data_IF_532429886705
#
_entry.id   IF_532429886705
#
_cell.length_a   1.000
_cell.length_b   1.000
_cell.length_c   1.000
_cell.angle_alpha   90.00
_cell.angle_beta   90.00
_cell.angle_gamma   90.00
#
_symmetry.space_group_name_H-M   'P 1'
#
loop_
_entity.id
_entity.type
_entity.pdbx_description
1 polymer ?
#
# COMPACT_ATOMS: atom_id res chain seq x y z
N UNK A 1 -29.90 7.74 14.37
CA UNK A 1 -28.73 8.59 14.49
C UNK A 1 -28.10 8.27 12.89
N UNK A 2 -27.78 9.52 12.57
CA UNK A 2 -26.87 9.49 11.54
C UNK A 2 -25.31 8.57 11.58
N UNK A 3 -25.23 7.91 10.72
CA UNK A 3 -23.84 7.29 10.30
C UNK A 3 -23.28 9.05 9.98
N UNK A 4 -21.92 9.27 10.78
CA UNK A 4 -21.07 10.51 9.91
C UNK A 4 -20.83 10.12 8.68
N UNK A 5 -21.24 10.99 7.87
CA UNK A 5 -21.70 11.41 6.51
C UNK A 5 -19.95 11.34 6.21
N UNK A 6 -18.99 10.38 5.69
CA UNK A 6 -17.57 10.17 5.32
C UNK A 6 -17.18 11.20 4.42
N UNK A 7 -16.42 12.03 4.19
CA UNK A 7 -16.09 12.51 3.12
C UNK A 7 -15.07 11.75 2.47
N UNK A 8 -14.32 11.40 1.01
CA UNK A 8 -14.08 10.99 0.12
C UNK A 8 -13.27 11.51 -0.65
N UNK A 9 -12.34 11.83 -1.01
CA UNK A 9 -11.36 12.59 -1.90
C UNK A 9 -11.04 11.17 -2.81
N UNK A 10 -11.10 11.66 -4.48
CA UNK A 10 -10.51 10.49 -5.44
C UNK A 10 -9.60 11.34 -6.14
N UNK A 11 -8.19 10.86 -6.09
CA UNK A 11 -7.26 11.50 -6.43
C UNK A 11 -6.20 11.04 -7.46
N UNK A 12 -5.72 11.24 -8.87
CA UNK A 12 -5.04 10.64 -9.55
C UNK A 12 -3.74 10.73 -9.71
N UNK A 13 -2.73 10.89 -8.56
CA UNK A 13 -1.46 11.53 -8.51
C UNK A 13 -0.72 10.04 -9.37
N UNK A 14 -0.77 9.21 -10.20
CA UNK A 14 -0.52 8.34 -10.75
C UNK A 14 -1.30 8.08 -12.72
N UNK A 15 -1.40 7.15 -12.65
CA UNK A 15 -1.86 7.21 -14.20
C UNK A 15 -3.28 7.71 -14.19
N UNK A 16 -3.62 7.40 -15.36
CA UNK A 16 -5.59 8.05 -15.74
C UNK A 16 -6.02 6.86 -15.36
N UNK A 17 -7.63 6.65 -15.15
CA UNK A 17 -8.47 5.58 -15.52
C UNK A 17 -8.42 4.75 -17.00
N UNK A 18 -8.50 3.57 -17.10
CA UNK A 18 -8.39 2.69 -17.91
C UNK A 18 -10.21 3.02 -18.48
N UNK A 19 -11.20 2.78 -17.49
CA UNK A 19 -12.43 2.84 -17.68
C UNK A 19 -13.66 3.62 -17.24
N UNK A 20 -13.90 5.44 -18.00
CA UNK A 20 -13.82 6.55 -17.29
C UNK A 20 -15.49 6.07 -16.95
N UNK A 21 -16.15 5.50 -17.23
CA UNK A 21 -17.73 4.43 -17.26
C UNK A 21 -17.38 4.12 -16.25
N UNK A 22 -16.37 3.01 -15.63
CA UNK A 22 -16.35 2.23 -14.33
C UNK A 22 -15.73 2.69 -13.39
N UNK A 23 -15.20 4.40 -13.47
CA UNK A 23 -14.87 5.12 -12.40
C UNK A 23 -16.48 5.89 -12.13
N UNK A 24 -17.10 6.00 -12.32
CA UNK A 24 -18.58 6.67 -12.06
C UNK A 24 -19.19 5.55 -11.49
N UNK A 25 -19.32 4.34 -11.97
CA UNK A 25 -19.61 3.44 -10.96
C UNK A 25 -19.11 3.32 -9.62
N UNK A 26 -17.88 3.04 -9.32
CA UNK A 26 -17.08 3.02 -8.26
C UNK A 26 -17.38 4.49 -7.69
N UNK A 27 -17.78 5.46 -7.51
CA UNK A 27 -18.28 6.61 -7.31
C UNK A 27 -19.68 6.31 -6.61
N UNK A 28 -20.84 5.67 -7.70
CA UNK A 28 -22.21 5.72 -6.91
C UNK A 28 -22.17 4.72 -6.25
N UNK A 29 -21.26 3.68 -6.02
CA UNK A 29 -20.73 2.80 -4.82
C UNK A 29 -20.39 3.53 -3.88
N UNK A 30 -19.70 3.83 -3.88
CA UNK A 30 -19.08 4.93 -2.36
C UNK A 30 -20.28 5.82 -1.96
N UNK A 31 -20.89 6.40 -2.97
CA UNK A 31 -22.20 6.96 -2.16
C UNK A 31 -23.40 6.41 -1.82
N UNK A 32 -23.46 5.20 -2.47
CA UNK A 32 -24.41 4.49 -1.81
C UNK A 32 -24.24 3.83 -0.40
N UNK A 33 -22.48 3.81 -0.20
CA UNK A 33 -22.25 3.42 1.01
C UNK A 33 -22.51 4.66 1.96
N UNK A 34 -23.40 5.85 1.58
CA UNK A 34 -23.24 6.50 2.74
C UNK A 34 -22.17 7.40 2.80
N UNK A 35 -20.91 7.52 1.56
CA UNK A 35 -19.92 8.22 1.72
C UNK A 35 -20.48 9.92 0.43
N UNK A 36 -20.12 10.91 0.98
CA UNK A 36 -20.01 12.07 0.66
C UNK A 36 -18.37 11.74 -0.63
N UNK A 37 -18.94 11.96 -1.97
CA UNK A 37 -17.27 11.94 -2.81
C UNK A 37 -17.02 12.97 -3.67
N UNK A 38 -16.07 13.80 -3.10
CA UNK A 38 -15.37 14.68 -3.84
C UNK A 38 -14.51 13.93 -4.74
N UNK A 39 -14.93 14.17 -6.18
CA UNK A 39 -13.77 13.91 -7.51
C UNK A 39 -13.09 14.96 -7.48
N UNK A 40 -11.76 14.72 -7.83
CA UNK A 40 -10.76 15.78 -8.07
C UNK A 40 -10.16 15.22 -9.59
N UNK A 41 -10.48 13.82 -9.69
CA UNK A 41 -9.88 13.46 -11.17
C UNK A 41 -10.83 14.18 -11.98
N UNK A 42 -10.13 14.58 -13.62
CA UNK A 42 -11.35 15.00 -14.37
C UNK A 42 -10.59 14.23 -15.28
N UNK A 43 -11.15 13.54 -16.25
CA UNK A 43 -10.66 12.52 -17.67
C UNK A 43 -10.41 13.57 -19.10
N UNK A 44 -10.99 14.73 -19.13
CA UNK A 44 -10.66 15.86 -20.36
C UNK A 44 -8.97 16.36 -19.54
N UNK A 45 -8.43 16.19 -18.90
CA UNK A 45 -7.49 16.66 -18.02
C UNK A 45 -5.75 15.96 -18.21
N UNK A 46 -6.70 14.60 -18.41
CA UNK A 46 -5.43 13.55 -18.78
C UNK A 46 -4.40 14.36 -19.64
N UNK A 47 -3.25 13.40 -19.23
CA UNK A 47 -1.61 14.26 -19.97
C UNK A 47 -0.92 12.60 -20.44
N UNK A 48 -0.93 12.21 -21.49
CA UNK A 48 0.09 10.70 -22.07
C UNK A 48 -1.35 9.53 -21.05
N UNK A 49 -0.31 8.99 -20.23
CA UNK A 49 -1.08 7.87 -19.62
C UNK A 49 -1.25 8.46 -17.91
N UNK A 50 -1.40 9.48 -17.18
CA UNK A 50 -1.06 10.11 -16.35
C UNK A 50 -2.53 10.71 -15.94
N UNK A 51 -3.37 10.78 -14.73
CA UNK A 51 -4.25 11.54 -14.26
C UNK A 51 -4.08 12.83 -14.53
N UNK A 52 -3.20 14.07 -15.63
CA UNK A 52 -3.34 15.01 -14.92
C UNK A 52 -1.74 15.34 -15.04
N UNK A 53 -1.62 16.68 -16.13
CA UNK A 53 -0.05 17.09 -15.76
C UNK A 53 0.60 16.93 -14.53
N UNK A 54 2.08 16.59 -14.37
CA UNK A 54 2.36 17.11 -13.30
C UNK A 54 1.86 18.09 -11.78
N UNK A 55 2.04 19.21 -12.47
CA UNK A 55 1.30 19.95 -11.76
C UNK A 55 -0.43 20.08 -11.29
N UNK A 56 -0.87 19.55 -12.50
CA UNK A 56 -2.64 19.24 -12.28
C UNK A 56 -2.60 18.03 -11.21
N UNK A 57 -2.16 17.10 -11.04
CA UNK A 57 -1.79 15.94 -10.14
C UNK A 57 -1.24 16.41 -8.95
N UNK A 58 -0.19 17.30 -8.87
CA UNK A 58 -0.30 17.97 -7.91
C UNK A 58 -1.12 18.26 -6.90
N UNK A 59 -1.59 19.88 -7.99
CA UNK A 59 -3.06 20.42 -7.43
C UNK A 59 -3.90 19.29 -6.82
N UNK A 60 -4.71 18.32 -7.34
CA UNK A 60 -5.28 17.32 -7.14
C UNK A 60 -4.95 16.74 -5.63
N UNK A 61 -3.74 16.55 -5.05
CA UNK A 61 -3.63 16.14 -4.04
C UNK A 61 -3.64 17.22 -3.00
N UNK A 62 -2.70 18.49 -3.30
CA UNK A 62 -3.40 19.14 -2.49
C UNK A 62 -4.51 20.46 -2.08
N UNK A 63 -5.28 20.27 -2.89
CA UNK A 63 -6.88 20.35 -2.75
C UNK A 63 -7.46 19.65 -2.00
N UNK A 64 -7.20 18.20 -2.67
CA UNK A 64 -8.15 17.17 -1.91
C UNK A 64 -7.31 16.87 0.13
N UNK A 65 -6.61 17.35 0.27
CA UNK A 65 -5.76 17.75 1.46
C UNK A 65 -6.46 19.06 2.04
N UNK A 66 -6.70 19.86 1.62
CA UNK A 66 -7.10 21.18 2.18
C UNK A 66 -8.77 21.06 2.22
N UNK A 67 -9.77 20.34 1.83
CA UNK A 67 -10.88 20.43 1.91
C UNK A 67 -11.33 19.68 3.11
N UNK A 68 -12.18 20.60 3.98
CA UNK A 68 -12.09 20.46 5.43
C UNK A 68 -13.47 19.45 5.23
N UNK A 69 -14.00 18.81 4.66
CA UNK A 69 -15.07 17.96 4.57
C UNK A 69 -14.88 16.34 3.94
N UNK A 70 -13.51 16.26 3.93
CA UNK A 70 -12.89 15.04 3.12
C UNK A 70 -12.34 14.45 4.48
N UNK A 71 -12.18 13.24 4.97
CA UNK A 71 -11.62 12.81 5.68
C UNK A 71 -10.55 11.42 4.89
N UNK A 72 -10.80 11.02 4.17
CA UNK A 72 -10.42 9.66 3.52
C UNK A 72 -9.97 10.55 2.24
N UNK A 73 -8.26 10.25 1.46
CA UNK A 73 -8.20 10.76 0.10
C UNK A 73 -7.82 9.08 -0.46
N UNK A 74 -8.30 8.51 -1.33
CA UNK A 74 -8.29 7.75 -1.83
C UNK A 74 -7.57 7.53 -3.34
N UNK A 75 -6.53 7.27 -3.46
CA UNK A 75 -5.80 7.21 -4.61
C UNK A 75 -6.97 7.05 -5.90
N UNK A 76 -6.92 7.31 -7.55
CA UNK A 76 -8.20 6.56 -8.02
C UNK A 76 -7.12 5.04 -8.61
N UNK A 77 -5.35 5.08 -8.72
CA UNK A 77 -5.45 3.85 -9.25
C UNK A 77 -3.52 4.12 -8.74
N UNK A 78 -2.66 3.08 -9.03
CA UNK A 78 -1.19 3.12 -9.48
C UNK A 78 -1.28 3.44 -10.69
N UNK A 79 -0.35 2.76 -11.16
CA UNK A 79 0.50 2.70 -12.36
C UNK A 79 2.08 3.60 -12.73
N UNK A 80 2.00 4.17 -12.93
CA UNK A 80 3.61 5.12 -12.59
C UNK A 80 3.49 6.83 -13.28
N UNK A 81 3.80 7.15 -12.01
CA UNK A 81 3.57 8.97 -12.02
C UNK A 81 4.37 9.80 -10.86
N UNK A 82 3.88 8.86 -9.46
CA UNK A 82 4.14 9.58 -8.52
C UNK A 82 5.62 9.89 -8.39
N UNK A 83 6.59 9.42 -8.46
CA UNK A 83 8.14 9.45 -8.82
C UNK A 83 8.30 11.09 -9.84
N UNK A 84 7.48 11.60 -9.98
CA UNK A 84 7.52 12.85 -10.63
C UNK A 84 7.19 13.73 -10.50
N UNK A 85 6.50 13.93 -9.06
CA UNK A 85 6.24 14.92 -8.36
C UNK A 85 6.64 14.73 -6.76
N UNK A 86 7.56 13.70 -6.49
CA UNK A 86 7.71 13.44 -5.25
C UNK A 86 8.35 14.73 -4.54
N UNK A 87 9.00 15.36 -5.59
CA UNK A 87 9.93 16.92 -4.73
C UNK A 87 9.00 17.77 -4.97
N UNK A 88 7.92 17.63 -5.46
CA UNK A 88 6.80 18.92 -5.68
C UNK A 88 5.99 18.62 -4.41
N UNK A 89 5.54 17.87 -4.13
CA UNK A 89 4.54 17.22 -2.74
C UNK A 89 5.14 17.92 -1.31
N UNK A 90 4.41 19.12 -1.07
CA UNK A 90 4.74 19.27 0.50
C UNK A 90 4.31 18.40 1.22
N UNK A 91 4.70 17.18 1.87
CA UNK A 91 4.72 16.11 2.75
C UNK A 91 4.40 16.88 4.30
N UNK A 92 4.81 17.94 4.49
CA UNK A 92 4.20 18.04 6.17
C UNK A 92 2.82 18.94 5.88
N UNK A 93 2.60 19.41 4.60
CA UNK A 93 0.97 20.25 4.29
C UNK A 93 0.24 18.60 4.29
N UNK A 94 0.57 17.82 3.92
CA UNK A 94 -0.41 16.43 3.88
C UNK A 94 -0.22 15.40 4.90
N UNK A 95 0.68 15.95 5.76
CA UNK A 95 0.92 15.36 7.07
C UNK A 95 -0.35 16.43 8.18
N UNK A 96 -0.28 17.57 7.74
CA UNK A 96 -0.82 18.67 8.94
C UNK A 96 -2.07 18.39 8.27
N UNK A 97 -2.81 18.05 7.42
CA UNK A 97 -4.23 18.15 7.00
C UNK A 97 -4.87 17.14 7.78
N UNK A 98 -4.02 15.94 8.28
CA UNK A 98 -4.78 14.69 8.89
C UNK A 98 -5.68 14.17 8.24
N UNK A 99 -5.57 13.84 7.10
CA UNK A 99 -6.45 13.12 5.95
C UNK A 99 -5.72 12.12 6.34
N UNK A 100 -6.69 10.45 6.27
CA UNK A 100 -6.41 9.35 5.63
C UNK A 100 -5.69 8.91 4.17
N UNK A 101 -4.79 8.40 3.66
CA UNK A 101 -4.33 8.63 2.53
C UNK A 101 -4.41 7.04 2.36
N UNK A 102 -5.03 6.49 1.27
CA UNK A 102 -5.21 5.53 0.82
C UNK A 102 -4.74 4.78 -0.16
N UNK A 103 -3.30 3.89 -0.87
CA UNK A 103 -3.63 3.34 -2.03
C UNK A 103 -2.25 2.26 -1.53
N UNK A 104 -2.25 1.36 -2.94
CA UNK A 104 -0.68 0.96 -3.08
C UNK A 104 -0.55 0.84 -4.59
N UNK A 105 0.70 -0.43 -5.09
CA UNK A 105 1.43 -0.17 -6.04
C UNK A 105 2.27 1.32 -6.35
N UNK A 106 1.65 2.00 -6.85
CA UNK A 106 3.18 3.26 -7.44
C UNK A 106 2.74 4.72 -6.23
N UNK A 107 1.19 4.33 -5.47
CA UNK A 107 1.35 4.92 -4.46
C UNK A 107 1.97 4.36 -3.25
N UNK A 108 2.49 3.57 -2.93
CA UNK A 108 4.26 3.26 -1.83
C UNK A 108 5.13 4.03 -2.16
N UNK A 109 5.27 4.89 -2.96
CA UNK A 109 6.06 6.09 -2.95
C UNK A 109 5.70 7.59 -2.19
N UNK A 110 4.29 7.62 -1.82
CA UNK A 110 3.36 8.57 -1.47
C UNK A 110 3.94 7.98 0.03
N UNK A 111 3.63 6.92 0.09
CA UNK A 111 3.43 6.62 1.40
C UNK A 111 5.03 6.70 2.38
N UNK A 112 6.10 6.17 1.54
CA UNK A 112 7.44 6.33 2.11
C UNK A 112 7.91 7.22 1.98
N UNK A 113 7.72 8.65 1.29
CA UNK A 113 7.32 10.14 1.15
C UNK A 113 7.29 10.62 2.60
N UNK A 114 5.85 10.71 3.00
CA UNK A 114 5.23 10.99 4.14
C UNK A 114 5.75 10.35 5.22
N UNK A 115 5.67 9.22 5.48
CA UNK A 115 6.87 8.85 6.65
C UNK A 115 7.70 9.14 6.68
N UNK A 116 9.21 9.29 5.70
CA UNK A 116 10.25 9.52 5.70
C UNK A 116 10.50 11.37 5.92
N UNK A 117 9.59 12.08 5.52
CA UNK A 117 9.19 13.60 5.97
C UNK A 117 8.89 13.84 7.35
N UNK A 118 7.76 12.87 7.86
CA UNK A 118 7.10 14.04 8.45
C UNK A 118 6.48 12.63 9.62
N UNK A 119 7.04 11.21 10.06
CA UNK A 119 6.52 10.37 10.88
C UNK A 119 4.89 9.79 10.49
N UNK A 120 4.21 10.42 9.44
CA UNK A 120 2.92 10.35 9.70
C UNK A 120 2.49 9.41 8.99
N UNK A 121 1.56 8.16 9.44
CA UNK A 121 0.92 7.45 9.20
C UNK A 121 0.01 7.48 7.97
N UNK A 122 0.20 6.31 7.12
CA UNK A 122 -1.20 6.30 5.89
C UNK A 122 -1.65 4.85 5.59
N UNK A 123 -1.94 4.40 4.63
CA UNK A 123 -2.86 2.91 4.28
C UNK A 123 -2.08 2.39 3.14
N UNK A 124 -1.87 1.21 3.37
CA UNK A 124 -1.82 0.63 2.09
C UNK A 124 -2.76 -0.46 1.81
N UNK A 125 -3.40 -0.09 0.95
CA UNK A 125 -4.97 -0.63 0.61
C UNK A 125 -5.71 -0.23 -0.50
N UNK A 126 -6.53 -0.40 -0.45
CA UNK A 126 -7.67 -0.61 -1.94
C UNK A 126 -7.77 1.03 -2.34
N UNK A 127 -7.70 0.94 -4.16
CA UNK A 127 -8.03 2.01 -4.38
C UNK A 127 -9.27 2.13 -5.49
N UNK A 128 -9.44 2.87 -6.39
CA UNK A 128 -10.89 2.84 -6.69
C UNK A 128 -10.88 2.22 -7.81
N UNK A 129 -10.12 2.27 -9.01
CA UNK A 129 -10.27 1.48 -10.07
C UNK A 129 -9.97 -0.25 -10.39
N UNK A 130 -9.32 -0.20 -9.31
CA UNK A 130 -9.09 -2.08 -9.26
C UNK A 130 -10.12 -2.59 -7.89
N UNK A 131 -11.07 -1.88 -6.83
CA UNK A 131 -11.22 -2.69 -6.23
C UNK A 131 -13.04 -2.24 -6.26
N UNK A 132 -13.34 -0.92 -6.45
CA UNK A 132 -14.66 -0.36 -6.40
C UNK A 132 -15.13 -0.08 -7.71
N UNK A 133 -14.79 -0.23 -9.17
CA UNK A 133 -15.06 -0.12 -9.96
C UNK A 133 -15.78 -1.77 -10.73
N UNK A 134 -15.26 -2.75 -10.15
CA UNK A 134 -15.57 -4.17 -10.44
C UNK A 134 -16.91 -4.59 -10.56
N UNK A 135 -17.52 -4.95 -11.40
CA UNK A 135 -18.79 -5.45 -11.09
C UNK A 135 -19.24 -6.33 -10.19
N UNK A 136 -18.81 -7.36 -9.82
CA UNK A 136 -18.50 -7.61 -8.28
C UNK A 136 -17.06 -7.22 -7.58
N UNK A 137 -17.65 -6.75 -6.21
CA UNK A 137 -16.38 -6.40 -5.67
C UNK A 137 -16.45 -7.26 -4.44
N UNK A 138 -14.88 -6.93 -3.81
CA UNK A 138 -14.38 -8.04 -3.13
C UNK A 138 -14.89 -7.76 -1.87
N UNK A 139 -15.66 -8.06 -1.39
CA UNK A 139 -16.65 -7.75 0.41
C UNK A 139 -15.62 -7.56 1.66
N UNK A 140 -14.51 -8.69 1.13
CA UNK A 140 -13.39 -8.84 2.13
C UNK A 140 -12.48 -7.49 2.28
N UNK A 141 -12.04 -7.31 1.19
CA UNK A 141 -10.91 -6.20 0.78
C UNK A 141 -11.62 -4.67 1.46
N UNK A 142 -12.80 -4.39 1.17
CA UNK A 142 -13.81 -3.04 1.63
C UNK A 142 -13.84 -3.31 3.19
N UNK A 143 -14.10 -4.45 3.76
CA UNK A 143 -14.65 -5.04 5.00
C UNK A 143 -12.83 -4.54 6.13
N UNK A 144 -12.39 -5.07 5.14
CA UNK A 144 -10.72 -4.90 5.82
C UNK A 144 -10.48 -3.13 6.03
N UNK A 145 -10.77 -2.17 4.33
CA UNK A 145 -10.61 -1.26 4.64
C UNK A 145 -11.16 -0.30 5.90
N UNK A 146 -12.71 -0.53 5.76
CA UNK A 146 -13.53 0.40 6.42
C UNK A 146 -13.23 -0.11 8.22
N UNK A 147 -12.93 -1.29 8.55
CA UNK A 147 -12.26 -1.98 9.39
C UNK A 147 -11.29 -1.34 10.54
N UNK A 148 -10.16 -0.77 9.38
CA UNK A 148 -8.37 -0.40 9.49
C UNK A 148 -8.99 0.91 9.62
N UNK A 149 -9.87 1.78 8.36
CA UNK A 149 -9.86 2.91 9.45
C UNK A 149 -10.85 3.63 10.43
N UNK A 150 -11.47 2.70 11.10
CA UNK A 150 -12.22 2.74 11.82
C UNK A 150 -11.57 2.62 13.42
N UNK A 151 -9.99 1.83 13.72
CA UNK A 151 -9.27 0.81 14.06
C UNK A 151 -10.22 1.42 15.83
N UNK A 152 -9.65 1.77 16.64
CA UNK A 152 -7.85 1.89 16.95
C UNK A 152 -6.77 0.73 16.97
N UNK A 153 -7.41 -0.31 16.80
CA UNK A 153 -7.01 -1.68 16.69
C UNK A 153 -7.20 -2.26 15.46
N UNK A 154 -6.28 -2.93 14.44
CA UNK A 154 -6.32 -3.53 13.10
C UNK A 154 -5.90 -4.89 13.58
N UNK A 155 -6.41 -5.97 12.93
CA UNK A 155 -5.76 -7.05 13.06
C UNK A 155 -5.52 -7.97 11.66
N UNK A 156 -4.81 -8.06 10.93
CA UNK A 156 -4.74 -8.91 9.76
C UNK A 156 -4.09 -10.28 10.35
N UNK A 157 -4.93 -11.56 9.91
CA UNK A 157 -4.02 -13.05 9.98
C UNK A 157 -3.83 -13.56 8.41
N UNK A 158 -2.39 -14.17 8.34
CA UNK A 158 -2.11 -14.91 7.35
C UNK A 158 -2.16 -16.64 7.60
N UNK A 159 -2.50 -17.15 6.31
CA UNK A 159 -2.06 -18.81 6.77
C UNK A 159 -1.33 -18.97 5.83
N UNK A 160 0.06 -19.80 6.32
CA UNK A 160 1.02 -20.15 4.77
C UNK A 160 1.44 -21.18 6.21
N UNK A 161 2.40 -22.65 5.12
CA UNK A 161 2.99 -23.51 5.64
C UNK A 161 4.71 -23.22 5.95
N UNK A 162 5.35 -23.98 6.78
CA UNK A 162 6.54 -23.67 6.62
C UNK A 162 7.22 -22.23 7.00
N UNK A 163 6.20 -21.20 7.61
CA UNK A 163 6.85 -20.28 8.08
C UNK A 163 7.60 -20.27 9.59
N UNK A 164 8.50 -19.33 10.02
CA UNK A 164 9.11 -19.95 11.29
C UNK A 164 8.30 -19.10 12.50
N UNK A 165 8.79 -19.86 13.58
CA UNK A 165 8.09 -19.01 14.50
C UNK A 165 8.46 -17.87 15.18
N UNK A 166 7.54 -17.20 15.28
CA UNK A 166 8.24 -15.66 15.84
C UNK A 166 7.26 -14.61 15.95
N UNK A 167 7.60 -14.16 17.40
CA UNK A 167 7.44 -13.27 18.20
C UNK A 167 7.83 -11.92 17.51
N UNK A 168 7.65 -10.71 16.98
CA UNK A 168 8.31 -9.51 16.81
C UNK A 168 7.54 -8.17 16.74
N UNK A 169 8.03 -7.28 16.82
CA UNK A 169 7.52 -6.16 17.41
C UNK A 169 7.61 -5.03 16.54
N UNK A 170 7.28 -3.91 15.96
CA UNK A 170 8.20 -2.80 15.03
C UNK A 170 6.89 -1.87 14.49
N UNK A 171 7.65 -0.72 13.60
CA UNK A 171 6.67 -0.09 12.73
C UNK A 171 6.76 -1.24 11.93
N UNK A 172 5.31 -1.03 11.12
CA UNK A 172 5.14 -1.62 10.35
C UNK A 172 4.81 -0.39 8.72
N UNK A 173 6.17 -1.19 7.96
CA UNK A 173 6.22 -0.22 6.54
C UNK A 173 6.43 -1.54 5.52
N UNK A 174 6.55 -0.59 4.21
CA UNK A 174 6.56 -2.13 2.91
C UNK A 174 5.85 -1.16 1.74
N UNK A 175 5.46 -2.23 1.19
CA UNK A 175 4.25 -2.29 -0.20
C UNK A 175 5.15 -2.74 -1.21
N UNK A 176 4.41 -2.33 -2.52
CA UNK A 176 5.52 -2.76 -4.00
C UNK A 176 7.10 -2.60 -3.62
N UNK A 177 7.71 -4.01 -4.05
CA UNK A 177 8.83 -4.40 -3.98
C UNK A 177 9.59 -3.01 -4.97
N UNK A 178 9.14 -2.97 -6.22
CA UNK A 178 9.91 -2.37 -7.20
C UNK A 178 10.01 -1.02 -6.63
N UNK A 179 8.87 -0.62 -6.14
CA UNK A 179 8.50 1.45 -5.72
C UNK A 179 9.95 1.59 -4.39
N UNK A 180 9.68 0.40 -3.86
CA UNK A 180 10.64 0.27 -2.22
C UNK A 180 12.10 0.76 -2.82
N UNK A 181 12.79 -0.31 -3.49
CA UNK A 181 13.47 -0.31 -4.22
C UNK A 181 14.43 0.73 -4.85
N UNK A 182 12.79 1.29 -5.60
CA UNK A 182 13.54 3.09 -6.83
C UNK A 182 13.44 4.19 -5.74
N UNK A 183 13.02 3.85 -4.56
CA UNK A 183 13.38 4.89 -3.68
C UNK A 183 14.58 4.93 -2.98
N UNK A 184 15.30 3.80 -3.10
CA UNK A 184 16.60 3.20 -2.01
C UNK A 184 17.54 4.55 -2.27
N UNK A 185 18.07 5.23 -1.41
CA UNK A 185 19.26 6.35 -1.42
C UNK A 185 18.46 7.63 -1.42
N UNK A 186 17.29 7.58 -1.67
CA UNK A 186 16.68 8.73 -1.76
C UNK A 186 16.15 9.84 -0.77
N UNK A 187 15.82 10.89 -0.44
CA UNK A 187 15.63 11.15 0.80
C UNK A 187 13.68 11.26 1.23
N UNK A 188 13.51 10.22 -0.06
CA UNK A 188 12.07 9.40 0.12
C UNK A 188 12.03 8.51 0.72
N UNK A 189 13.48 7.93 1.51
CA UNK A 189 13.24 5.99 1.82
C UNK A 189 13.52 6.35 3.17
N UNK A 190 12.18 5.85 4.21
CA UNK A 190 12.36 5.85 5.18
C UNK A 190 13.09 5.14 5.51
N UNK A 191 13.52 5.74 7.29
CA UNK A 191 14.97 5.31 8.12
C UNK A 191 14.13 4.34 8.99
N UNK A 192 13.61 2.94 8.90
CA UNK A 192 13.03 2.22 9.85
C UNK A 192 13.89 1.06 10.23
N UNK A 193 14.21 1.67 11.81
CA UNK A 193 14.73 0.31 12.55
C UNK A 193 13.80 -0.59 13.44
N UNK A 194 14.24 -1.97 13.88
CA UNK A 194 13.64 -2.79 14.34
C UNK A 194 11.82 -2.76 14.14
N UNK A 195 11.84 -2.39 12.52
CA UNK A 195 10.62 -2.33 11.67
C UNK A 195 10.11 -4.02 11.77
N UNK A 196 8.58 -4.40 10.90
CA UNK A 196 7.98 -5.18 10.35
C UNK A 196 7.76 -4.88 9.07
N UNK A 197 8.45 -5.27 8.03
CA UNK A 197 8.18 -5.03 6.67
C UNK A 197 7.69 -5.91 5.71
N UNK A 198 6.79 -5.22 4.84
CA UNK A 198 5.74 -6.15 3.87
C UNK A 198 6.26 -6.27 2.93
N UNK A 199 6.18 -6.75 2.11
CA UNK A 199 6.71 -7.09 0.46
C UNK A 199 5.57 -7.42 -0.44
N UNK A 200 5.10 -6.70 -1.55
CA UNK A 200 4.35 -7.47 -2.65
C UNK A 200 4.87 -7.21 -4.18
N UNK A 201 4.86 -7.76 -5.26
CA UNK A 201 5.03 -7.53 -6.34
C UNK A 201 3.90 -7.91 -7.63
N UNK A 202 4.29 -7.42 -8.65
CA UNK A 202 3.62 -8.05 -9.94
C UNK A 202 4.02 -7.90 -11.08
N UNK A 203 4.14 -8.78 -11.63
CA UNK A 203 4.66 -9.38 -13.24
C UNK A 203 6.29 -9.33 -12.74
N UNK A 204 6.84 -9.94 -11.81
CA UNK A 204 8.53 -9.84 -11.53
C UNK A 204 8.88 -11.35 -11.55
N UNK A 205 9.46 -11.78 -12.57
CA UNK A 205 10.01 -13.01 -12.29
C UNK A 205 10.75 -13.28 -10.80
N UNK A 206 10.68 -14.37 -10.52
CA UNK A 206 11.41 -14.80 -9.11
C UNK A 206 12.62 -13.92 -9.02
N UNK A 207 13.38 -14.09 -10.25
CA UNK A 207 14.86 -13.79 -9.95
C UNK A 207 14.87 -12.06 -9.88
N UNK A 208 14.07 -11.31 -10.41
CA UNK A 208 13.77 -10.28 -10.09
C UNK A 208 13.65 -9.57 -8.62
N UNK A 209 12.86 -10.57 -7.96
CA UNK A 209 12.29 -10.55 -6.73
C UNK A 209 13.16 -10.84 -5.88
N UNK A 210 14.23 -11.56 -5.96
CA UNK A 210 15.06 -12.04 -5.12
C UNK A 210 16.67 -10.66 -5.96
N UNK A 211 16.46 -10.22 -6.52
CA UNK A 211 17.77 -9.20 -6.92
C UNK A 211 17.08 -7.88 -6.09
N UNK A 212 15.46 -7.77 -5.86
CA UNK A 212 15.47 -6.40 -5.06
C UNK A 212 15.58 -6.80 -3.89
N UNK A 213 15.39 -8.06 -3.33
CA UNK A 213 15.65 -8.52 -2.10
C UNK A 213 17.40 -8.03 -1.73
N UNK A 214 18.06 -8.59 -2.63
CA UNK A 214 19.52 -8.90 -2.20
C UNK A 214 19.71 -7.05 -2.31
N UNK A 215 19.43 -6.29 -3.11
CA UNK A 215 19.50 -5.14 -2.79
C UNK A 215 19.39 -4.15 -1.82
N UNK A 216 18.32 -4.93 -1.20
CA UNK A 216 17.68 -3.68 0.04
C UNK A 216 18.72 -4.80 0.98
N UNK A 217 19.22 -6.29 1.26
CA UNK A 217 19.89 -6.91 2.21
C UNK A 217 21.21 -6.36 1.98
N UNK A 218 21.99 -6.11 0.70
CA UNK A 218 23.41 -5.42 0.36
C UNK A 218 23.04 -4.26 0.64
N UNK A 219 22.01 -3.59 0.63
CA UNK A 219 22.52 -2.03 1.68
C UNK A 219 22.00 -1.41 3.11
N UNK A 220 21.64 -2.91 3.50
CA UNK A 220 21.49 -3.11 4.89
C UNK A 220 19.98 -3.12 5.77
N UNK A 221 19.15 -2.87 4.91
CA UNK A 221 17.72 -2.47 4.99
C UNK A 221 17.49 -3.47 6.04
N UNK A 222 17.41 -4.85 4.79
CA UNK A 222 16.93 -6.22 5.69
C UNK A 222 17.05 -6.46 7.41
N UNK A 223 18.72 -6.29 7.72
CA UNK A 223 19.31 -6.37 8.98
C UNK A 223 18.73 -5.65 10.20
N UNK A 224 17.97 -4.54 9.65
CA UNK A 224 17.31 -3.59 10.43
C UNK A 224 16.21 -3.78 10.94
N UNK A 225 15.60 -4.99 10.13
CA UNK A 225 14.08 -5.47 10.68
C UNK A 225 13.97 -6.18 11.75
N UNK A 226 13.03 -6.46 12.61
CA UNK A 226 12.55 -7.81 13.11
C UNK A 226 11.91 -9.19 12.64
N UNK A 227 11.05 -8.51 11.41
CA UNK A 227 10.43 -9.00 10.58
C UNK A 227 10.46 -9.06 9.30
N UNK A 228 9.78 -9.75 7.97
CA UNK A 228 9.99 -9.76 6.63
C UNK A 228 8.41 -10.53 6.76
N UNK A 229 7.45 -9.92 6.23
CA UNK A 229 5.84 -10.55 5.21
C UNK A 229 6.22 -10.50 4.30
N UNK A 230 5.78 -11.33 3.61
CA UNK A 230 5.83 -11.53 2.31
C UNK A 230 4.62 -11.29 1.41
N UNK A 231 3.68 -10.61 0.65
CA UNK A 231 2.11 -10.32 0.81
C UNK A 231 2.57 -11.72 -0.80
N UNK A 232 1.83 -10.92 -1.75
CA UNK A 232 1.34 -11.83 -3.09
C UNK A 232 2.72 -11.17 -3.90
N UNK A 233 3.02 -12.28 -4.88
CA UNK A 233 4.11 -12.30 -6.12
C UNK A 233 3.39 -13.32 -6.64
N UNK A 234 2.54 -11.91 -8.03
CA UNK A 234 1.68 -12.69 -8.97
C UNK A 234 2.12 -12.04 -10.20
N UNK A 235 1.63 -12.65 -11.18
CA UNK A 235 1.46 -12.72 -12.85
C UNK A 235 2.93 -12.79 -13.56
N UNK A 236 4.02 -13.33 -12.57
CA UNK A 236 5.41 -13.86 -13.31
C UNK A 236 4.99 -14.95 -13.99
N UNK A 237 5.70 -14.87 -15.07
CA UNK A 237 5.85 -16.29 -15.92
C UNK A 237 7.18 -17.18 -16.30
N UNK A 238 7.08 -18.40 -15.56
CA UNK A 238 8.11 -18.88 -15.76
C UNK A 238 8.61 -19.77 -17.38
N UNK A 239 9.74 -20.01 -17.41
CA UNK A 239 9.84 -20.54 -19.02
C UNK A 239 10.83 -21.77 -18.83
N UNK A 240 10.80 -22.98 -19.41
CA UNK A 240 12.12 -23.86 -19.72
C UNK A 240 13.79 -23.45 -19.14
N UNK A 241 13.61 -22.00 -19.64
CA UNK A 241 15.10 -22.05 -19.32
C UNK A 241 15.98 -21.56 -17.90
N UNK A 242 14.47 -21.28 -16.90
CA UNK A 242 14.01 -21.31 -15.74
C UNK A 242 15.01 -22.39 -15.11
N UNK A 243 14.89 -23.58 -15.48
CA UNK A 243 15.45 -24.62 -14.71
C UNK A 243 14.97 -25.21 -13.46
N UNK A 244 13.84 -25.41 -13.31
CA UNK A 244 13.69 -25.81 -11.95
C UNK A 244 13.45 -24.57 -10.82
N UNK A 245 14.20 -23.13 -11.32
CA UNK A 245 14.42 -21.75 -10.46
C UNK A 245 12.41 -20.94 -10.76
N UNK A 246 11.88 -20.85 -9.58
CA UNK A 246 10.54 -20.58 -9.58
C UNK A 246 10.62 -19.58 -7.96
N UNK A 247 9.36 -19.48 -7.46
CA UNK A 247 9.25 -18.70 -6.43
C UNK A 247 9.68 -19.42 -4.62
N UNK A 248 9.57 -21.01 -5.08
CA UNK A 248 9.75 -21.48 -3.52
C UNK A 248 11.45 -21.52 -3.50
N UNK A 249 12.18 -21.58 -5.16
CA UNK A 249 13.28 -21.69 -4.95
C UNK A 249 14.26 -20.54 -4.42
N UNK A 250 13.83 -19.38 -5.18
CA UNK A 250 13.81 -18.01 -4.67
C UNK A 250 13.80 -17.81 -3.42
N UNK A 251 12.18 -18.12 -2.38
CA UNK A 251 12.37 -18.12 -1.12
C UNK A 251 13.17 -18.40 -0.42
N UNK A 252 13.52 -20.31 -0.50
CA UNK A 252 14.22 -21.07 0.31
C UNK A 252 15.95 -20.02 -0.14
N UNK A 253 16.26 -19.20 -0.91
CA UNK A 253 17.41 -19.02 -1.12
C UNK A 253 18.09 -17.78 -0.42
N UNK A 254 16.27 -16.63 -0.37
CA UNK A 254 16.36 -15.35 0.39
C UNK A 254 16.40 -15.95 2.21
N UNK A 255 15.26 -16.80 2.16
CA UNK A 255 15.01 -17.30 3.93
C UNK A 255 16.69 -18.02 4.25
N UNK A 256 17.23 -18.51 3.79
CA UNK A 256 19.16 -19.20 3.95
C UNK A 256 20.26 -17.88 3.84
N UNK A 257 19.63 -16.50 3.71
CA UNK A 257 20.32 -15.16 3.10
C UNK A 257 19.89 -14.22 4.39
N UNK A 258 18.58 -14.38 4.64
CA UNK A 258 18.21 -13.21 5.41
C UNK A 258 18.18 -13.06 7.15
N UNK A 259 18.86 -12.32 7.63
CA UNK A 259 19.34 -12.40 8.39
C UNK A 259 18.35 -11.85 9.95
N UNK A 260 16.93 -12.05 8.73
CA UNK A 260 15.41 -11.84 9.81
C UNK A 260 15.07 -13.09 9.41
N UNK A 261 13.86 -13.07 9.92
CA UNK A 261 12.76 -13.70 9.61
C UNK A 261 11.99 -13.62 8.47
N UNK A 262 11.40 -14.46 7.32
CA UNK A 262 10.97 -14.26 5.96
C UNK A 262 9.61 -14.86 6.15
N UNK A 263 8.00 -14.37 6.33
CA UNK A 263 7.15 -15.03 5.98
C UNK A 263 6.11 -14.77 5.24
N UNK A 264 5.77 -15.87 4.70
CA UNK A 264 4.70 -15.54 4.03
C UNK A 264 3.02 -15.78 4.24
N UNK A 265 2.40 -15.53 3.24
CA UNK A 265 0.97 -15.96 3.46
C UNK A 265 -0.22 -14.94 3.52
N UNK A 266 0.77 -13.46 3.81
CA UNK A 266 -0.07 -12.06 3.61
C UNK A 266 -1.28 -11.66 2.46
N UNK A 267 -2.23 -11.56 2.65
CA UNK A 267 -3.13 -11.61 1.50
C UNK A 267 -3.10 -10.06 1.43
N UNK A 268 -2.07 -9.67 0.71
CA UNK A 268 -1.47 -8.14 0.32
C UNK A 268 -1.03 -8.00 -1.11
N UNK A 269 -1.45 -7.41 -1.91
CA UNK A 269 -0.96 -7.25 -3.17
C UNK A 269 -1.58 -7.36 -4.15
N UNK A 270 -1.18 -7.37 -5.86
CA UNK A 270 -2.30 -7.02 -6.84
C UNK A 270 -3.25 -8.46 -6.88
N UNK A 271 -3.75 -8.77 -5.60
CA UNK A 271 -4.86 -9.57 -5.83
C UNK A 271 -6.31 -9.57 -5.50
N UNK A 272 -6.63 -9.77 -6.04
CA UNK A 272 -8.44 -9.52 -6.10
C UNK A 272 -9.19 -9.22 -4.18
N UNK A 273 -8.43 -10.01 -3.71
CA UNK A 273 -8.57 -10.47 -1.49
C UNK A 273 -7.08 -9.95 -1.13
N UNK A 274 -7.55 -8.77 -0.29
CA UNK A 274 -6.52 -7.77 -0.20
C UNK A 274 -6.88 -7.63 1.56
N UNK A 275 -6.19 -7.37 2.10
CA UNK A 275 -6.39 -6.67 3.80
C UNK A 275 -5.83 -4.89 3.12
N UNK A 276 -5.99 -4.27 3.93
CA UNK A 276 -5.25 -2.33 4.28
C UNK A 276 -4.57 -2.34 5.69
N UNK A 277 -3.37 -2.22 5.46
CA UNK A 277 -2.01 -2.03 6.31
C UNK A 277 -2.27 -0.84 6.64
N UNK A 278 -1.78 -0.41 7.96
CA UNK A 278 -1.47 1.27 8.38
C UNK A 278 0.08 0.99 8.39
N UNK A 279 0.44 1.85 7.42
CA UNK A 279 2.00 2.26 6.79
C UNK A 279 2.69 3.14 7.85
N UNK A 280 3.54 2.49 8.77
CA UNK A 280 3.63 3.54 9.80
C UNK A 280 3.40 3.47 11.38
N UNK A 281 2.04 2.62 11.43
CA UNK A 281 1.60 1.66 12.21
C UNK A 281 2.42 0.80 13.04
N UNK A 282 2.09 0.94 14.63
CA UNK A 282 2.93 -0.05 15.31
C UNK A 282 2.81 -1.58 15.29
N UNK A 283 3.45 -2.31 14.80
CA UNK A 283 3.06 -3.71 14.56
C UNK A 283 3.59 -4.80 15.67
N UNK A 284 2.24 -5.85 16.07
CA UNK A 284 2.60 -7.19 16.95
C UNK A 284 2.62 -8.27 15.79
N UNK A 285 3.76 -8.86 15.60
CA UNK A 285 3.44 -9.80 14.74
C UNK A 285 4.05 -11.37 15.56
N UNK A 286 2.93 -12.61 15.36
CA UNK A 286 2.89 -13.46 15.57
C UNK A 286 2.81 -14.52 15.02
N UNK A 287 3.57 -15.55 14.45
CA UNK A 287 3.52 -16.69 14.07
C UNK A 287 4.10 -18.14 14.43
N UNK A 288 3.05 -19.05 13.98
CA UNK A 288 3.19 -20.41 14.61
C UNK A 288 2.97 -21.29 13.12
N UNK A 289 3.35 -22.57 13.42
CA UNK A 289 3.21 -23.35 12.00
C UNK A 289 1.46 -23.34 11.67
N UNK A 290 0.63 -22.77 11.96
CA UNK A 290 -0.43 -22.74 11.30
C UNK A 290 -0.75 -21.49 10.74
N UNK A 291 0.38 -20.42 10.80
CA UNK A 291 0.09 -19.14 10.01
C UNK A 291 0.70 -17.96 10.74
N UNK A 292 -0.17 -16.68 10.58
CA UNK A 292 0.52 -15.68 11.64
C UNK A 292 -0.89 -14.61 11.97
N UNK A 293 -0.83 -14.21 13.18
CA UNK A 293 -1.27 -12.83 13.11
C UNK A 293 -0.74 -11.74 13.05
N UNK A 294 -1.05 -10.38 12.53
CA UNK A 294 -0.43 -9.14 12.41
C UNK A 294 -1.25 -8.60 13.11
N UNK A 295 -1.38 -7.91 14.34
CA UNK A 295 -2.17 -6.66 15.00
C UNK A 295 -1.39 -5.76 15.24
N UNK A 296 -1.94 -4.37 14.99
CA UNK A 296 -1.39 -3.26 14.11
C UNK A 296 -2.35 -2.31 15.29
N UNK A 297 -1.67 -1.05 15.95
CA UNK A 297 -2.18 0.12 16.56
C UNK A 297 -1.15 1.75 15.82
N UNK A 298 -1.64 2.41 16.91
CA UNK A 298 -0.51 3.60 16.98
C UNK A 298 -0.86 4.32 15.47
N UNK A 299 -1.78 4.20 14.97
CA UNK A 299 -2.29 4.79 13.27
C UNK A 299 -3.40 5.61 13.49
N UNK A 300 -3.48 6.57 12.55
CA UNK A 300 -4.95 7.66 12.93
C UNK A 300 -6.34 6.83 12.53
N UNK A 301 -6.89 7.45 13.16
CA UNK A 301 -8.58 6.78 13.04
C UNK A 301 -9.53 7.43 12.10
N UNK A 302 -10.55 7.21 12.07
CA UNK A 302 -11.74 8.12 11.42
C UNK A 302 -12.12 8.26 12.91
N UNK A 303 -12.61 9.69 13.17
CA UNK A 303 -12.76 10.35 14.39
C UNK A 303 -14.25 9.28 14.60
N UNK A 304 -14.65 8.98 15.83
CA UNK A 304 -15.72 7.96 16.31
C UNK A 304 -16.52 9.27 16.68
N UNK A 305 -17.58 9.85 16.12
CA UNK A 305 -18.44 10.46 16.72
C UNK A 305 -18.68 10.34 17.98
#
# INVERSE_FOLDING_TARGET
MKTPEIGIAIVAPGGCAPDEAAVARGIARLQAQGATVHNYYDPEHTFQRFGGTDAGRLAQLNAAAADPDVQVVLALRGSYGISRILPDIDFQAMADSRKLFVGYSDFTAFHMGLLAKTGRASFAGPMLCDDFTRDETEQFTLDQLWSCLAGPTHVVTGTAEDNPQVEAVGTLWGGNLAMLVHLLGTPYFPQVDGGILFLEDVNEHPYRVERMLLQLLHAGVLQRQNAIVLGDFSAYKLSPMDRGYDFDAMLAYVRQRSPVPVLTGLEFGHIRRRVTLPFGGQARLQSDASGFSLQITDYPTLARP
#
